data_IF_257840766015
#
_entry.id   IF_257840766015
#
_cell.length_a   1.000
_cell.length_b   1.000
_cell.length_c   1.000
_cell.angle_alpha   90.00
_cell.angle_beta   90.00
_cell.angle_gamma   90.00
#
_symmetry.space_group_name_H-M   'P 1'
#
loop_
_entity.id
_entity.type
_entity.pdbx_description
1 polymer ?
#
# COMPACT_ATOMS: atom_id res chain seq x y z
N UNK A 1 -1.40 -13.76 -3.35
CA UNK A 1 -2.52 -12.86 -3.26
C UNK A 1 -2.85 -13.11 -1.73
N UNK A 2 -2.82 -12.42 -0.44
CA UNK A 2 -3.72 -13.30 0.97
C UNK A 2 -4.71 -13.50 0.57
N UNK A 3 -5.83 -13.52 -0.34
CA UNK A 3 -7.10 -13.77 -0.28
C UNK A 3 -7.49 -13.99 -1.91
N UNK A 4 -6.69 -14.26 -2.57
CA UNK A 4 -6.61 -14.82 -4.22
C UNK A 4 -7.66 -14.17 -4.97
N UNK A 5 -7.57 -12.85 -4.52
CA UNK A 5 -8.17 -11.41 -5.04
C UNK A 5 -7.01 -11.22 -6.36
N UNK A 6 -7.55 -10.16 -7.45
CA UNK A 6 -7.12 -10.05 -8.61
C UNK A 6 -6.46 -8.14 -8.35
N UNK A 7 -6.75 -7.83 -7.25
CA UNK A 7 -6.34 -6.26 -7.37
C UNK A 7 -7.08 -5.63 -6.46
N UNK A 8 -7.14 -4.39 -5.54
CA UNK A 8 -7.71 -3.35 -5.17
C UNK A 8 -8.75 -2.59 -5.60
N UNK A 9 -9.61 -1.95 -4.96
CA UNK A 9 -10.89 -1.04 -5.59
C UNK A 9 -10.76 -0.01 -4.48
N UNK A 10 -11.15 1.04 -4.90
CA UNK A 10 -11.12 2.36 -4.18
C UNK A 10 -12.16 3.17 -4.96
N UNK A 11 -13.31 3.61 -4.13
CA UNK A 11 -14.29 4.64 -4.90
C UNK A 11 -13.69 5.88 -4.89
N UNK A 12 -12.93 6.33 -4.47
CA UNK A 12 -12.16 7.54 -4.12
C UNK A 12 -10.62 7.81 -5.10
N UNK A 13 -10.94 8.64 -5.86
CA UNK A 13 -10.15 9.05 -6.52
C UNK A 13 -9.95 11.06 -6.61
N UNK A 14 -11.36 11.05 -6.91
CA UNK A 14 -10.72 12.80 -7.37
C UNK A 14 -12.63 13.03 -6.87
N UNK A 15 -13.39 13.03 -6.09
CA UNK A 15 -13.94 13.68 -5.69
C UNK A 15 -13.78 14.57 -4.23
N UNK A 16 -13.29 15.35 -5.16
CA UNK A 16 -13.18 16.84 -4.04
C UNK A 16 -13.98 17.85 -3.29
N UNK A 17 -13.56 17.69 -2.36
CA UNK A 17 -14.44 18.77 -1.42
C UNK A 17 -14.13 20.66 -2.01
N UNK A 18 -14.35 21.86 -1.57
CA UNK A 18 -14.36 22.92 -1.90
C UNK A 18 -13.35 23.31 -2.36
N UNK A 19 -12.42 23.18 -1.26
CA UNK A 19 -10.82 23.58 -1.29
C UNK A 19 -10.07 22.49 -0.50
N UNK A 20 -9.82 21.38 -1.54
CA UNK A 20 -9.36 20.29 -0.59
C UNK A 20 -7.57 20.62 -0.33
N UNK A 21 -6.98 21.75 -0.97
CA UNK A 21 -5.31 21.93 -1.00
C UNK A 21 -5.04 22.58 0.53
N UNK A 22 -6.25 23.26 1.00
CA UNK A 22 -6.54 24.40 2.27
C UNK A 22 -6.73 23.54 2.99
N UNK A 23 -8.11 22.21 3.28
CA UNK A 23 -8.93 21.58 3.95
C UNK A 23 -9.75 20.42 3.11
N UNK A 24 -9.42 19.18 3.64
CA UNK A 24 -9.71 18.04 3.18
C UNK A 24 -11.08 17.54 3.99
N UNK A 25 -11.82 18.26 4.86
CA UNK A 25 -12.91 18.02 5.95
C UNK A 25 -14.04 17.77 5.02
N UNK A 26 -14.67 17.00 4.77
CA UNK A 26 -16.09 16.29 4.60
C UNK A 26 -17.18 15.92 5.76
N UNK A 27 -18.75 16.46 5.63
CA UNK A 27 -19.25 16.50 6.60
C UNK A 27 -19.44 14.93 6.58
N UNK A 28 -19.36 14.05 6.42
CA UNK A 28 -19.11 12.47 6.55
C UNK A 28 -18.01 12.06 6.20
N UNK A 29 -17.63 11.05 6.96
CA UNK A 29 -16.86 10.12 6.96
C UNK A 29 -15.05 10.63 7.29
N UNK A 30 -14.05 10.06 7.40
CA UNK A 30 -12.73 10.71 7.85
C UNK A 30 -12.42 11.52 6.43
N UNK A 31 -11.31 12.48 7.12
CA UNK A 31 -10.23 13.27 6.39
C UNK A 31 -10.20 13.01 4.98
N UNK A 32 -10.48 13.58 3.96
CA UNK A 32 -9.72 12.62 2.78
C UNK A 32 -10.18 11.57 2.54
N UNK A 33 -11.05 10.88 2.88
CA UNK A 33 -11.74 9.93 2.43
C UNK A 33 -12.17 9.67 0.96
N UNK A 34 -12.36 10.58 0.33
CA UNK A 34 -13.40 10.57 -1.11
C UNK A 34 -12.51 11.13 -1.82
N UNK A 35 -11.16 11.12 -2.00
CA UNK A 35 -10.12 11.57 -2.43
C UNK A 35 -8.43 11.08 -2.11
N UNK A 36 -7.82 10.69 -3.61
CA UNK A 36 -6.47 9.96 -3.32
C UNK A 36 -5.59 10.89 -3.92
N UNK A 37 -6.15 12.00 -4.98
CA UNK A 37 -5.24 12.98 -5.60
C UNK A 37 -5.97 14.17 -5.47
N UNK A 38 -5.19 15.27 -5.36
CA UNK A 38 -5.47 16.68 -5.19
C UNK A 38 -5.50 17.42 -6.72
N UNK A 39 -6.11 18.46 -6.42
CA UNK A 39 -6.23 19.46 -7.91
C UNK A 39 -4.30 20.28 -7.84
N UNK A 40 -4.12 20.11 -9.01
CA UNK A 40 -3.04 21.19 -9.15
C UNK A 40 -2.62 21.78 -10.21
N UNK A 41 -1.88 22.63 -10.55
CA UNK A 41 -1.90 23.75 -11.28
C UNK A 41 -1.70 23.53 -13.47
N UNK A 42 -1.04 21.90 -13.25
CA UNK A 42 -0.90 21.42 -14.24
C UNK A 42 -1.71 20.03 -14.28
N UNK A 43 -2.16 19.69 -13.82
CA UNK A 43 -3.42 18.39 -13.73
C UNK A 43 -3.46 18.23 -12.01
N UNK A 44 -3.68 16.97 -12.03
CA UNK A 44 -3.59 16.04 -10.63
C UNK A 44 -2.37 15.78 -9.97
N UNK A 45 -2.02 16.36 -8.38
CA UNK A 45 -1.13 15.95 -7.94
C UNK A 45 -1.21 14.75 -7.07
N UNK A 46 -0.49 13.85 -6.79
CA UNK A 46 -0.26 12.43 -6.15
C UNK A 46 -0.37 12.85 -4.88
N UNK A 47 -1.21 12.06 -3.94
CA UNK A 47 -0.81 12.03 -2.83
C UNK A 47 0.24 10.86 -2.06
N UNK A 48 0.63 10.83 -0.81
CA UNK A 48 1.67 10.25 -0.51
C UNK A 48 0.75 8.82 0.03
N UNK A 49 -0.56 8.93 0.12
CA UNK A 49 -1.44 7.74 0.22
C UNK A 49 -1.22 6.95 -1.50
N UNK A 50 -1.84 7.36 -2.29
CA UNK A 50 -1.67 6.95 -3.42
C UNK A 50 -0.10 6.88 -4.20
N UNK A 51 0.61 7.69 -3.89
CA UNK A 51 2.16 6.69 -3.77
C UNK A 51 2.55 5.47 -3.25
N UNK A 52 2.55 4.96 -2.12
CA UNK A 52 2.39 3.87 -1.10
C UNK A 52 1.53 2.90 -2.09
N UNK A 53 0.38 3.33 -2.40
CA UNK A 53 -0.37 2.35 -3.49
C UNK A 53 -0.05 1.45 -4.81
N UNK A 54 0.57 2.56 -5.26
CA UNK A 54 1.24 2.53 -6.64
C UNK A 54 2.84 1.85 -6.17
N UNK A 55 3.24 1.98 -4.94
CA UNK A 55 4.46 0.94 -4.88
C UNK A 55 4.16 -0.10 -4.20
N UNK A 56 3.20 -0.58 -3.27
CA UNK A 56 2.23 -1.73 -3.60
C UNK A 56 1.75 -2.47 -4.92
N UNK A 57 1.53 -1.67 -5.50
CA UNK A 57 1.19 -2.35 -6.49
C UNK A 57 1.90 -2.95 -8.06
N UNK A 58 3.26 -2.09 -7.63
CA UNK A 58 4.50 -2.70 -8.51
C UNK A 58 5.38 -3.34 -7.93
N UNK A 59 5.41 -3.40 -6.39
CA UNK A 59 5.47 -5.03 -5.54
C UNK A 59 4.49 -6.54 -6.09
N UNK A 60 3.19 -6.03 -6.17
CA UNK A 60 2.58 -7.28 -6.64
C UNK A 60 3.05 -8.12 -7.75
N UNK A 61 3.27 -6.55 -9.19
CA UNK A 61 3.69 -7.10 -10.07
C UNK A 61 5.08 -7.50 -10.44
N UNK A 62 5.89 -7.60 -9.34
CA UNK A 62 7.44 -8.13 -9.01
C UNK A 62 7.16 -9.56 -8.21
N UNK A 63 6.08 -10.15 -7.62
CA UNK A 63 5.57 -11.03 -7.05
C UNK A 63 5.16 -11.85 -7.95
N UNK A 64 4.10 -11.80 -8.37
CA UNK A 64 3.86 -12.45 -9.93
C UNK A 64 4.53 -13.07 -11.00
N UNK A 65 5.36 -11.76 -11.14
CA UNK A 65 6.51 -12.35 -12.19
C UNK A 65 7.63 -12.81 -11.70
N UNK A 66 7.85 -12.75 -10.63
CA UNK A 66 8.97 -13.83 -9.74
C UNK A 66 8.43 -15.42 -9.49
N UNK A 67 7.15 -15.19 -9.14
CA UNK A 67 6.35 -16.54 -8.85
C UNK A 67 7.05 -17.69 -9.58
N UNK A 68 7.46 -17.37 -11.20
CA UNK A 68 7.74 -18.76 -12.32
C UNK A 68 9.25 -18.68 -12.21
N UNK A 69 9.83 -17.55 -11.78
CA UNK A 69 11.26 -17.40 -11.68
C UNK A 69 12.52 -17.65 -10.47
N UNK A 70 11.41 -17.05 -9.35
CA UNK A 70 12.07 -17.61 -7.92
C UNK A 70 11.53 -18.42 -6.99
N UNK A 71 11.01 -19.48 -6.86
CA UNK A 71 9.91 -19.88 -6.14
C UNK A 71 10.26 -19.93 -4.54
N UNK A 72 11.56 -20.38 -4.06
CA UNK A 72 11.81 -20.32 -2.98
C UNK A 72 12.07 -18.04 -2.38
N UNK A 73 12.71 -17.63 -3.00
CA UNK A 73 11.87 -15.61 -2.42
C UNK A 73 11.30 -15.82 -2.66
N UNK A 74 9.76 -16.28 -3.67
CA UNK A 74 8.20 -16.17 -3.09
C UNK A 74 7.67 -16.55 -2.21
N UNK A 75 8.06 -17.88 -1.72
CA UNK A 75 7.97 -18.30 -0.74
C UNK A 75 8.01 -18.27 0.37
N UNK A 76 9.42 -17.23 0.67
CA UNK A 76 9.60 -16.44 1.85
C UNK A 76 8.86 -15.24 2.43
N UNK A 77 8.15 -14.59 0.87
CA UNK A 77 7.75 -12.91 0.98
C UNK A 77 6.03 -12.99 1.41
N UNK A 78 5.83 -14.99 0.78
CA UNK A 78 4.02 -15.66 1.07
C UNK A 78 4.66 -15.77 2.51
N UNK A 79 5.61 -16.18 3.35
CA UNK A 79 5.49 -16.58 4.65
C UNK A 79 5.31 -15.03 5.02
N UNK A 80 6.14 -14.26 4.77
CA UNK A 80 5.46 -13.11 5.38
C UNK A 80 4.23 -12.74 5.56
N UNK A 81 4.04 -12.44 4.08
CA UNK A 81 2.20 -12.30 3.98
C UNK A 81 1.34 -12.80 4.73
N UNK A 82 1.60 -14.41 4.99
CA UNK A 82 0.68 -15.58 6.15
C UNK A 82 0.62 -14.87 7.32
N UNK A 83 2.05 -14.71 7.53
CA UNK A 83 1.94 -14.32 9.24
C UNK A 83 1.56 -12.48 9.46
N UNK A 84 0.78 -11.96 8.78
CA UNK A 84 0.60 -10.44 8.33
C UNK A 84 -0.68 -10.54 10.20
N UNK A 85 0.03 -9.81 10.88
CA UNK A 85 -1.14 -9.26 12.10
C UNK A 85 -2.09 -8.36 11.36
N UNK A 86 -3.57 -8.74 11.87
CA UNK A 86 -4.56 -8.12 11.78
C UNK A 86 -4.38 -6.94 12.39
N UNK A 87 -3.88 -5.76 11.81
CA UNK A 87 -4.24 -4.79 13.01
C UNK A 87 -5.38 -4.42 13.57
N UNK A 88 -5.33 -3.97 15.06
CA UNK A 88 -6.34 -4.04 16.06
C UNK A 88 -6.82 -2.70 15.66
N UNK A 89 -8.14 -2.28 15.68
CA UNK A 89 -8.85 -0.33 15.13
C UNK A 89 -9.24 -0.55 16.08
N UNK A 90 -9.03 0.91 16.89
CA UNK A 90 -10.21 1.61 17.80
C UNK A 90 -10.74 2.93 16.95
N UNK A 91 -11.79 3.20 17.96
CA UNK A 91 -12.41 4.71 17.35
C UNK A 91 -11.78 6.16 18.21
N UNK A 92 -11.33 6.52 17.79
CA UNK A 92 -10.92 7.91 18.63
C UNK A 92 -11.99 8.86 19.03
N UNK A 93 -11.78 9.62 19.81
CA UNK A 93 -12.75 10.53 20.11
C UNK A 93 -14.05 11.26 19.35
N UNK A 94 -13.47 10.97 18.19
CA UNK A 94 -14.19 11.70 17.23
C UNK A 94 -14.62 11.20 16.17
N UNK A 95 -14.68 9.55 16.24
CA UNK A 95 -15.08 8.96 15.68
C UNK A 95 -14.75 8.26 14.58
N UNK A 96 -13.63 8.81 14.31
CA UNK A 96 -12.67 8.21 13.16
C UNK A 96 -11.73 6.86 13.61
N UNK A 97 -11.60 5.88 12.25
CA UNK A 97 -10.81 4.65 13.30
C UNK A 97 -9.44 4.81 12.76
N UNK A 98 -8.67 4.23 13.95
CA UNK A 98 -6.99 4.43 13.60
C UNK A 98 -6.77 3.29 14.61
N UNK A 99 -5.41 2.66 13.90
CA UNK A 99 -4.78 1.85 14.51
C UNK A 99 -4.77 1.70 16.61
N UNK A 100 -5.18 0.84 16.85
CA UNK A 100 -5.05 0.76 18.45
C UNK A 100 -3.57 0.83 19.31
N UNK A 101 -2.52 0.30 18.41
CA UNK A 101 -1.23 0.43 18.96
C UNK A 101 -0.16 0.66 18.07
N UNK A 102 0.53 1.80 18.20
CA UNK A 102 1.76 2.17 17.87
C UNK A 102 3.28 1.30 17.55
N UNK A 103 2.68 0.10 17.92
CA UNK A 103 3.74 -0.78 17.55
C UNK A 103 3.11 -2.03 16.99
N UNK A 104 1.91 -1.96 16.98
CA UNK A 104 1.20 -2.78 15.68
C UNK A 104 1.80 -2.57 14.73
N UNK A 105 1.05 -1.04 14.34
CA UNK A 105 1.59 -0.22 13.67
C UNK A 105 3.26 -0.46 12.98
N UNK A 106 4.21 -0.15 13.90
CA UNK A 106 5.92 -0.60 13.32
C UNK A 106 6.08 -1.45 12.93
N UNK A 107 5.37 -2.80 13.94
CA UNK A 107 5.64 -3.76 13.20
C UNK A 107 5.29 -4.75 12.05
N UNK A 108 4.12 -3.77 11.44
CA UNK A 108 3.15 -4.00 10.22
C UNK A 108 4.32 -3.42 9.01
N UNK A 109 4.84 -1.94 9.62
CA UNK A 109 5.62 -1.27 8.61
C UNK A 109 7.01 -1.91 8.11
N UNK A 110 7.59 -2.55 9.38
CA UNK A 110 8.57 -3.49 9.09
C UNK A 110 8.40 -4.54 8.54
N UNK A 111 7.67 -5.22 8.52
CA UNK A 111 7.46 -6.46 7.51
C UNK A 111 7.35 -6.16 6.17
N UNK A 112 6.16 -4.97 5.72
CA UNK A 112 6.07 -4.35 4.45
C UNK A 112 7.60 -3.85 3.64
N UNK A 113 8.05 -3.36 4.67
CA UNK A 113 9.90 -3.07 4.37
C UNK A 113 10.74 -4.65 3.91
N UNK A 114 10.43 -5.62 4.81
CA UNK A 114 11.41 -6.64 4.27
C UNK A 114 10.82 -7.20 3.02
N UNK A 115 9.42 -7.62 2.93
CA UNK A 115 8.86 -8.01 1.82
C UNK A 115 9.03 -7.61 0.80
N UNK A 116 9.52 -5.57 0.91
CA UNK A 116 9.79 -4.99 -0.26
C UNK A 116 11.13 -5.41 -0.98
N UNK A 117 12.35 -5.26 0.66
CA UNK A 117 13.44 -5.64 -0.13
C UNK A 117 13.86 -7.12 -0.58
N UNK A 118 13.15 -8.31 -0.60
CA UNK A 118 12.84 -9.42 -0.85
C UNK A 118 13.09 -9.31 -2.37
N UNK A 119 11.70 -8.70 -2.67
CA UNK A 119 11.16 -8.65 -4.20
C UNK A 119 12.09 -8.04 -4.68
N UNK A 120 13.10 -6.94 -4.73
CA UNK A 120 13.92 -6.06 -4.64
C UNK A 120 15.15 -6.63 -5.25
N UNK A 121 15.58 -7.82 -4.04
CA UNK A 121 16.96 -8.36 -4.00
C UNK A 121 16.43 -9.55 -5.51
N UNK A 122 15.00 -10.30 -5.65
CA UNK A 122 14.96 -11.17 -6.30
C UNK A 122 15.30 -10.38 -7.96
N UNK A 123 14.54 -9.71 -8.08
CA UNK A 123 14.13 -8.57 -9.01
C UNK A 123 15.77 -8.39 -9.59
N UNK A 124 16.70 -7.95 -8.95
CA UNK A 124 18.13 -7.39 -9.29
C UNK A 124 18.84 -8.90 -9.64
N UNK A 125 18.52 -9.81 -8.49
CA UNK A 125 19.40 -11.14 -9.40
C UNK A 125 18.44 -11.45 -10.20
N UNK A 126 17.65 -11.44 -10.80
CA UNK A 126 17.21 -11.95 -11.76
C UNK A 126 17.70 -11.42 -13.33
N UNK A 127 17.73 -9.37 -13.14
CA UNK A 127 18.59 -8.35 -14.14
C UNK A 127 20.01 -9.20 -14.05
N UNK A 128 20.90 -9.77 -13.25
CA UNK A 128 22.27 -10.27 -13.21
C UNK A 128 22.22 -11.33 -14.18
N UNK A 129 21.13 -12.51 -14.23
CA UNK A 129 21.41 -13.57 -14.70
C UNK A 129 20.84 -13.07 -16.30
N UNK A 130 20.11 -12.68 -16.42
CA UNK A 130 19.99 -12.40 -17.79
C UNK A 130 20.51 -11.55 -18.68
N UNK A 131 21.69 -11.00 -18.04
CA UNK A 131 22.86 -10.18 -18.48
C UNK A 131 23.85 -10.80 -18.86
N UNK A 132 24.14 -12.14 -18.45
CA UNK A 132 25.25 -13.29 -18.56
C UNK A 132 25.20 -13.89 -20.24
#
# INVERSE_FOLDING_TARGET
MAYGADGFLRWALDAWVKDPLVNGSHWYWESGDPFLLYPGTNGTMMSLRFQQMQQALNDSRKYLFLQNKQPALVSEVTRLLDGWAQLSGETNDYGAQVPFSENETLQLIQTIQQMHDLLEKGARAYLKESNK
#
